data_IF_363319891959
#
_entry.id   IF_363319891959
#
_cell.length_a   1.000
_cell.length_b   1.000
_cell.length_c   1.000
_cell.angle_alpha   90.00
_cell.angle_beta   90.00
_cell.angle_gamma   90.00
#
_symmetry.space_group_name_H-M   'P 1'
#
loop_
_entity.id
_entity.type
_entity.pdbx_description
1 polymer ?
#
# COMPACT_ATOMS: atom_id res chain seq x y z
N UNK A 1 21.12 -3.66 5.89
CA UNK A 1 20.45 -4.75 4.97
C UNK A 1 19.27 -4.98 5.52
N UNK A 2 17.94 -4.13 4.67
CA UNK A 2 17.03 -4.10 4.69
C UNK A 2 16.84 -5.16 3.86
N UNK A 3 16.48 -6.60 4.27
CA UNK A 3 16.36 -7.77 4.13
C UNK A 3 14.67 -7.70 3.03
N UNK A 4 14.38 -7.30 1.90
CA UNK A 4 13.40 -7.43 0.96
C UNK A 4 13.00 -8.64 0.98
N UNK A 5 13.05 -10.19 1.14
CA UNK A 5 12.32 -11.11 1.22
C UNK A 5 11.28 -11.87 2.03
N UNK A 6 10.62 -10.34 2.79
CA UNK A 6 9.27 -10.52 2.68
C UNK A 6 8.28 -11.10 1.52
N UNK A 7 8.05 -12.42 1.73
CA UNK A 7 7.15 -12.62 0.62
C UNK A 7 6.28 -12.03 0.04
N UNK A 8 6.56 -10.78 -0.93
CA UNK A 8 5.12 -10.07 -1.45
C UNK A 8 3.67 -11.01 -1.77
N UNK A 9 3.17 -11.17 -0.68
CA UNK A 9 1.52 -11.58 -0.91
C UNK A 9 1.64 -10.41 -1.79
N UNK A 10 0.15 -10.72 -2.53
CA UNK A 10 -0.46 -10.11 -2.95
C UNK A 10 -1.34 -9.56 -2.37
N UNK A 11 -1.71 -8.01 -2.06
CA UNK A 11 -2.03 -7.72 -1.15
C UNK A 11 -3.22 -7.55 -1.70
N UNK A 12 -4.55 -7.08 -0.41
CA UNK A 12 -6.00 -7.79 -0.57
C UNK A 12 -6.83 -6.51 -1.65
N UNK A 13 -6.52 -5.49 -2.23
CA UNK A 13 -7.30 -4.75 -3.02
C UNK A 13 -6.28 -5.05 -4.48
N UNK A 14 -5.50 -6.27 -4.67
CA UNK A 14 -5.00 -6.50 -5.79
C UNK A 14 -5.60 -7.93 -6.17
N UNK A 15 -6.33 -8.54 -7.09
CA UNK A 15 -6.16 -9.29 -7.82
C UNK A 15 -5.22 -9.82 -9.09
N UNK A 16 -4.25 -10.89 -9.10
CA UNK A 16 -3.76 -11.35 -10.27
C UNK A 16 -4.17 -12.37 -10.32
N UNK A 17 -4.39 -12.61 -12.20
CA UNK A 17 -4.76 -13.94 -12.87
C UNK A 17 -3.36 -14.09 -13.52
N UNK A 18 -2.48 -15.40 -13.56
CA UNK A 18 -1.32 -15.82 -13.93
C UNK A 18 -1.68 -16.74 -15.31
N UNK A 19 -2.90 -17.40 -16.09
CA UNK A 19 -3.09 -17.15 -17.11
C UNK A 19 -3.32 -16.40 -17.78
N UNK A 20 -4.25 -14.95 -17.66
CA UNK A 20 -4.32 -14.24 -18.08
C UNK A 20 -2.72 -12.98 -18.22
N UNK A 21 -1.89 -13.39 -17.79
CA UNK A 21 -1.05 -12.50 -17.21
C UNK A 21 -1.64 -10.98 -16.60
N UNK A 22 -2.86 -10.89 -16.07
CA UNK A 22 -3.61 -9.78 -16.00
C UNK A 22 -3.25 -9.06 -14.34
N UNK A 23 -3.48 -8.07 -14.06
CA UNK A 23 -3.86 -7.46 -12.42
C UNK A 23 -4.74 -6.33 -12.74
N UNK A 24 -5.86 -6.68 -11.96
CA UNK A 24 -6.95 -6.20 -11.40
C UNK A 24 -6.60 -5.17 -9.65
N UNK A 25 -7.12 -4.17 -10.35
CA UNK A 25 -7.65 -3.13 -8.76
C UNK A 25 -8.97 -3.42 -8.36
N UNK A 26 -9.35 -3.81 -6.78
CA UNK A 26 -10.41 -4.71 -7.28
C UNK A 26 -11.18 -3.61 -5.70
N UNK A 27 -10.22 -2.53 -5.24
CA UNK A 27 -11.07 -2.30 -4.08
C UNK A 27 -9.49 -0.67 -4.03
N UNK A 28 -10.27 0.20 -3.59
CA UNK A 28 -9.41 1.29 -2.83
C UNK A 28 -8.59 1.23 -1.86
N UNK A 29 -7.61 1.66 -1.54
CA UNK A 29 -6.55 1.28 -0.75
C UNK A 29 -6.87 1.87 0.81
N UNK A 30 -6.78 0.55 1.33
CA UNK A 30 -7.04 1.10 3.46
C UNK A 30 -5.37 0.76 4.28
N UNK A 31 -5.60 1.53 5.26
CA UNK A 31 -4.55 2.01 5.78
C UNK A 31 -3.86 0.60 5.87
N UNK A 32 -4.35 -0.29 6.43
CA UNK A 32 -3.95 -1.63 6.89
C UNK A 32 -3.54 -2.34 5.75
N UNK A 33 -3.65 -2.36 4.93
CA UNK A 33 -3.07 -2.70 3.54
C UNK A 33 -1.93 -2.72 2.77
N UNK A 34 -1.87 -1.24 2.92
CA UNK A 34 0.01 -0.89 2.40
C UNK A 34 0.91 -0.90 3.91
N UNK A 35 0.54 -1.34 5.06
CA UNK A 35 2.13 -1.73 5.97
C UNK A 35 2.96 -0.95 6.23
N UNK A 36 2.40 0.59 6.09
CA UNK A 36 3.04 1.45 6.15
C UNK A 36 3.25 1.97 8.05
N UNK A 37 3.63 1.89 8.53
CA UNK A 37 4.30 2.28 10.08
C UNK A 37 4.31 3.95 9.87
N UNK A 38 3.31 4.86 9.68
CA UNK A 38 3.87 6.02 9.32
C UNK A 38 2.13 6.68 10.11
N UNK A 39 2.22 7.97 10.96
CA UNK A 39 1.28 8.38 11.48
C UNK A 39 0.69 9.63 10.34
N UNK A 40 0.13 9.44 9.70
CA UNK A 40 -0.49 10.43 8.38
C UNK A 40 -1.20 11.67 9.19
N UNK A 41 -1.76 11.79 10.18
CA UNK A 41 -2.10 13.11 11.22
C UNK A 41 -0.90 14.14 11.38
N UNK A 42 0.58 13.90 11.17
CA UNK A 42 1.29 14.47 11.29
C UNK A 42 2.17 15.08 10.16
N UNK A 43 1.48 13.89 9.32
CA UNK A 43 1.66 14.66 7.86
C UNK A 43 0.86 15.80 6.94
N UNK A 44 -0.29 15.48 7.29
CA UNK A 44 -1.63 16.32 7.25
C UNK A 44 -1.08 17.59 8.08
N UNK A 45 -0.74 17.70 8.95
CA UNK A 45 -0.54 19.28 10.28
C UNK A 45 0.43 19.89 9.61
N UNK A 46 1.55 18.94 9.07
CA UNK A 46 3.15 19.82 8.72
C UNK A 46 2.64 20.70 7.08
N UNK A 47 1.79 20.32 6.45
CA UNK A 47 1.91 20.60 5.42
C UNK A 47 0.48 21.80 4.79
N UNK A 48 -0.84 21.64 5.70
CA UNK A 48 -1.39 22.21 6.52
C UNK A 48 -1.17 23.53 6.84
N UNK A 49 0.71 23.61 7.12
CA UNK A 49 0.91 24.90 7.86
C UNK A 49 2.28 25.34 7.60
N UNK A 50 2.14 24.72 6.22
CA UNK A 50 3.23 25.10 5.36
C UNK A 50 2.15 26.14 3.62
N UNK A 51 0.98 26.01 4.20
CA UNK A 51 -0.06 26.82 2.86
C UNK A 51 -0.21 28.06 3.52
#
# INVERSE_FOLDING_TARGET
>A
NVDFSQKYKIPNHLTFNSLEKKGLINQILDQESIGLKINELLVVEYYSRQA
#
